data_IF_515618692702
#
_entry.id   IF_515618692702
#
_cell.length_a   1.000
_cell.length_b   1.000
_cell.length_c   1.000
_cell.angle_alpha   90.00
_cell.angle_beta   90.00
_cell.angle_gamma   90.00
#
_symmetry.space_group_name_H-M   'P 1'
#
loop_
_entity.id
_entity.type
_entity.pdbx_description
1 polymer ?
#
# COMPACT_ATOMS: atom_id res chain seq x y z
N UNK A 1 -6.17 2.85 -3.69
CA UNK A 1 -5.87 4.27 -3.54
C UNK A 1 -4.93 4.54 -3.96
N UNK A 2 -3.52 4.38 -4.23
CA UNK A 2 -2.36 4.73 -5.00
C UNK A 2 -2.99 5.79 -6.75
N UNK A 3 -3.87 4.94 -7.12
CA UNK A 3 -4.48 5.97 -8.34
C UNK A 3 -5.05 6.98 -8.40
N UNK A 4 -5.72 7.14 -7.01
CA UNK A 4 -6.68 8.25 -6.58
C UNK A 4 -5.15 9.25 -6.42
N UNK A 5 -4.49 8.55 -5.55
CA UNK A 5 -2.88 10.31 -5.03
C UNK A 5 -2.10 10.59 -6.78
N UNK A 6 -2.37 9.67 -7.55
CA UNK A 6 -1.73 10.19 -8.63
C UNK A 6 -2.13 11.21 -9.72
N UNK A 7 -3.79 11.73 -9.58
CA UNK A 7 -4.80 12.10 -10.11
C UNK A 7 -3.86 13.52 -10.06
N UNK A 8 -4.92 14.52 -10.78
CA UNK A 8 -4.30 16.26 -10.14
C UNK A 8 -5.23 16.84 -9.16
N UNK A 9 -5.52 16.75 -8.04
CA UNK A 9 -5.90 17.27 -7.27
C UNK A 9 -6.41 19.11 -7.10
N UNK A 10 -7.13 19.12 -8.68
CA UNK A 10 -7.30 20.43 -9.03
C UNK A 10 -8.91 20.76 -7.69
N UNK A 11 -9.19 20.16 -7.33
CA UNK A 11 -10.21 20.28 -6.28
C UNK A 11 -9.99 21.35 -4.88
N UNK A 12 -8.48 20.80 -4.90
CA UNK A 12 -7.53 21.27 -3.28
C UNK A 12 -6.50 22.34 -4.12
N UNK A 13 -6.58 23.87 -3.42
CA UNK A 13 -5.75 24.17 -3.65
C UNK A 13 -4.18 24.39 -3.22
N UNK A 14 -4.63 23.31 -2.22
CA UNK A 14 -3.10 22.68 -1.49
C UNK A 14 -2.76 21.20 -1.67
N UNK A 15 -3.20 20.90 -3.35
CA UNK A 15 -3.39 19.86 -3.47
C UNK A 15 -2.10 19.69 -4.12
N UNK A 16 -1.67 18.22 -3.98
CA UNK A 16 -0.20 17.47 -4.69
C UNK A 16 -0.31 17.77 -5.83
N UNK A 17 0.55 17.96 -6.44
CA UNK A 17 0.51 18.32 -8.05
C UNK A 17 0.65 16.45 -8.95
N UNK A 18 0.17 16.56 -10.20
CA UNK A 18 0.04 15.29 -10.67
C UNK A 18 0.89 14.26 -10.40
N UNK A 19 1.17 13.08 -10.19
CA UNK A 19 2.19 12.31 -10.21
C UNK A 19 2.82 12.21 -9.36
N UNK A 20 2.25 13.63 -8.12
CA UNK A 20 3.59 13.55 -6.86
C UNK A 20 4.74 14.19 -7.31
N UNK A 21 5.44 14.92 -8.43
CA UNK A 21 6.34 15.56 -8.72
C UNK A 21 6.53 16.82 -8.67
N UNK A 22 7.35 17.74 -7.77
CA UNK A 22 7.46 19.08 -7.86
C UNK A 22 7.85 19.52 -9.74
N UNK A 23 8.00 19.53 -10.64
CA UNK A 23 7.69 19.70 -11.62
C UNK A 23 7.33 18.76 -12.70
N UNK A 24 6.31 18.78 -13.13
CA UNK A 24 5.42 17.95 -13.40
C UNK A 24 5.60 18.22 -15.30
N UNK A 25 5.62 17.24 -15.99
CA UNK A 25 5.74 17.30 -17.67
C UNK A 25 7.54 17.16 -17.75
N UNK A 26 8.17 17.66 -17.01
CA UNK A 26 9.50 17.56 -16.98
C UNK A 26 10.06 16.13 -16.39
N UNK A 27 9.05 16.14 -15.56
CA UNK A 27 9.54 14.63 -14.29
C UNK A 27 7.92 13.70 -14.46
N UNK A 28 8.47 11.95 -14.53
CA UNK A 28 6.93 11.82 -14.15
C UNK A 28 6.96 11.16 -12.90
N UNK A 29 7.79 11.43 -11.51
CA UNK A 29 7.10 11.32 -10.50
C UNK A 29 7.00 9.61 -10.18
N UNK A 30 5.99 9.18 -9.56
CA UNK A 30 5.57 8.19 -9.11
C UNK A 30 4.53 7.45 -10.04
N UNK A 31 4.51 8.15 -11.87
CA UNK A 31 3.99 7.52 -12.11
C UNK A 31 3.86 5.97 -12.78
N UNK A 32 5.59 5.59 -12.84
CA UNK A 32 5.62 4.25 -13.52
C UNK A 32 5.92 3.27 -11.90
N UNK A 33 5.98 3.95 -10.45
CA UNK A 33 5.33 3.23 -9.26
C UNK A 33 3.85 2.89 -9.24
N UNK A 34 3.06 3.60 -9.62
CA UNK A 34 2.37 2.94 -10.10
C UNK A 34 1.70 1.84 -10.98
N UNK A 35 2.35 1.67 -11.80
CA UNK A 35 2.38 1.21 -13.04
C UNK A 35 2.98 -0.60 -12.10
N UNK A 36 3.81 -0.39 -11.73
CA UNK A 36 3.98 -1.61 -10.97
C UNK A 36 3.00 -1.96 -10.02
N UNK A 37 2.05 -1.39 -9.33
CA UNK A 37 1.28 -1.48 -8.35
C UNK A 37 0.22 -2.26 -8.82
N UNK A 38 -0.41 -1.93 -9.55
CA UNK A 38 -1.26 -2.02 -11.04
C UNK A 38 -1.04 -3.51 -11.81
N UNK A 39 0.07 -4.05 -12.45
CA UNK A 39 0.88 -5.01 -12.67
C UNK A 39 0.66 -5.77 -11.74
N UNK A 40 1.61 -5.88 -10.47
CA UNK A 40 1.51 -6.82 -9.04
C UNK A 40 0.00 -7.11 -8.87
N UNK A 41 -1.26 -6.46 -8.28
CA UNK A 41 -2.76 -6.33 -8.09
C UNK A 41 -2.60 -7.37 -9.58
N UNK A 42 -3.27 -7.71 -10.89
CA UNK A 42 -2.99 -8.01 -12.14
C UNK A 42 -2.69 -9.90 -11.78
N UNK A 43 -1.13 -9.83 -11.27
CA UNK A 43 -0.72 -11.19 -10.97
C UNK A 43 -1.23 -11.43 -9.86
N UNK A 44 -1.44 -10.66 -8.62
CA UNK A 44 -2.24 -11.68 -7.58
C UNK A 44 -3.88 -12.25 -7.90
N UNK A 45 -4.43 -11.50 -8.58
CA UNK A 45 -5.56 -11.88 -9.40
C UNK A 45 -5.46 -13.36 -9.79
N UNK A 46 -4.69 -13.42 -10.57
CA UNK A 46 -4.72 -14.67 -11.48
C UNK A 46 -4.04 -15.91 -10.75
N UNK A 47 -3.58 -15.14 -9.27
CA UNK A 47 -3.29 -16.33 -8.46
C UNK A 47 -4.28 -17.15 -7.82
N UNK A 48 -4.93 -15.77 -7.69
CA UNK A 48 -6.72 -16.47 -6.82
C UNK A 48 -7.48 -17.30 -7.05
N UNK A 49 -6.71 -18.10 -8.12
CA UNK A 49 -7.64 -19.13 -8.82
C UNK A 49 -7.17 -20.32 -7.87
N UNK A 50 -8.06 -21.39 -6.86
CA UNK A 50 -7.89 -21.79 -6.06
C UNK A 50 -7.33 -23.43 -6.17
N UNK A 51 -6.12 -23.40 -5.85
CA UNK A 51 -5.21 -24.78 -6.05
C UNK A 51 -6.40 -26.22 -5.74
N UNK A 52 -7.18 -25.72 -4.67
CA UNK A 52 -7.59 -26.59 -3.99
C UNK A 52 -8.92 -27.50 -4.58
N UNK A 53 -9.27 -26.40 -5.99
CA UNK A 53 -10.71 -27.43 -6.83
C UNK A 53 -10.24 -28.62 -7.94
N UNK A 54 -9.25 -28.83 -7.55
CA UNK A 54 -8.53 -29.81 -8.28
C UNK A 54 -7.83 -31.18 -7.76
N UNK A 55 -7.96 -32.27 -8.27
CA UNK A 55 -7.98 -33.08 -7.51
C UNK A 55 -6.93 -34.48 -8.83
N UNK A 56 -5.69 -34.98 -8.65
CA UNK A 56 -5.08 -35.59 -10.51
C UNK A 56 -5.21 -36.87 -9.09
N UNK A 57 -5.88 -38.32 -9.36
CA UNK A 57 -5.63 -39.29 -8.74
C UNK A 57 -3.71 -39.99 -8.84
N UNK A 58 -3.20 -40.49 -7.67
CA UNK A 58 -1.85 -41.07 -7.99
C UNK A 58 -1.98 -42.18 -7.51
N UNK A 59 -0.75 -43.46 -7.25
CA UNK A 59 -0.62 -44.69 -7.06
C UNK A 59 -1.42 -45.48 -7.50
N UNK A 60 -2.02 -45.48 -8.59
CA UNK A 60 -2.72 -46.09 -9.46
C UNK A 60 -4.36 -46.68 -9.01
N UNK A 61 -4.64 -45.36 -8.71
CA UNK A 61 -6.03 -45.28 -8.03
C UNK A 61 -5.68 -45.73 -6.37
N UNK A 62 -4.71 -45.28 -5.92
CA UNK A 62 -5.13 -45.55 -4.31
C UNK A 62 -5.14 -43.91 -3.35
N UNK A 63 -4.52 -42.95 -4.10
CA UNK A 63 -4.86 -42.12 -3.76
C UNK A 63 -5.66 -41.65 -4.96
N UNK A 64 -6.97 -41.82 -5.10
CA UNK A 64 -8.21 -41.05 -5.78
C UNK A 64 -8.50 -39.40 -5.17
N UNK A 65 -7.86 -38.80 -3.88
CA UNK A 65 -8.20 -37.75 -3.81
C UNK A 65 -7.07 -37.02 -3.21
N UNK A 66 -6.86 -35.82 -3.92
CA UNK A 66 -5.56 -35.20 -2.83
C UNK A 66 -5.99 -33.56 -2.64
N UNK A 67 -5.22 -32.79 -1.61
CA UNK A 67 -5.94 -31.37 -1.62
C UNK A 67 -5.20 -30.68 -2.47
N UNK A 68 -4.11 -31.07 -2.74
CA UNK A 68 -3.21 -30.02 -3.60
C UNK A 68 -3.12 -28.60 -2.94
N UNK A 69 -2.76 -28.88 -1.47
CA UNK A 69 -2.44 -28.16 -0.08
C UNK A 69 -1.07 -27.13 0.01
N UNK A 70 -0.10 -27.51 -0.71
CA UNK A 70 1.48 -27.30 -1.41
C UNK A 70 1.45 -26.57 -1.71
N UNK A 71 0.65 -26.90 -3.26
CA UNK A 71 0.70 -25.37 -4.32
C UNK A 71 -0.25 -24.36 -3.69
N UNK A 72 -1.52 -24.90 -3.08
CA UNK A 72 -2.32 -23.05 -1.91
C UNK A 72 -1.04 -22.36 -1.58
N UNK A 73 -0.22 -23.17 -0.92
CA UNK A 73 0.54 -22.00 0.21
C UNK A 73 1.35 -21.37 -0.68
N UNK A 74 2.12 -22.56 -1.77
CA UNK A 74 2.80 -21.28 -3.02
C UNK A 74 2.34 -19.82 -3.51
N UNK A 75 1.28 -20.07 -3.76
CA UNK A 75 -0.19 -19.16 -4.43
C UNK A 75 0.27 -18.42 -3.15
N UNK A 76 -0.13 -18.50 -1.91
CA UNK A 76 -0.69 -17.92 -1.37
C UNK A 76 0.78 -16.77 -0.50
N UNK A 77 2.10 -17.59 -0.86
CA UNK A 77 3.04 -17.01 -0.22
C UNK A 77 3.54 -15.72 -0.93
N UNK A 78 3.46 -16.27 -2.67
CA UNK A 78 3.49 -14.95 -3.46
C UNK A 78 2.62 -14.12 -3.77
N UNK A 79 1.57 -14.40 -3.23
CA UNK A 79 0.44 -13.19 -3.21
C UNK A 79 0.86 -12.27 -2.12
N UNK A 80 1.52 -12.64 -0.73
CA UNK A 80 1.66 -11.66 0.52
C UNK A 80 2.70 -11.35 -0.23
N UNK A 81 3.70 -11.81 -0.41
CA UNK A 81 5.05 -11.43 -1.32
C UNK A 81 4.43 -9.87 -2.01
N UNK A 82 4.19 -9.80 -2.97
CA UNK A 82 3.45 -8.84 -3.91
C UNK A 82 2.61 -7.79 -3.25
N UNK A 83 2.08 -8.10 -2.54
CA UNK A 83 0.62 -7.27 -1.96
C UNK A 83 1.53 -6.34 -0.77
N UNK A 84 3.00 -7.07 -0.33
CA UNK A 84 4.37 -6.31 0.36
C UNK A 84 4.33 -4.66 -0.18
N UNK A 85 4.86 -5.20 -1.53
CA UNK A 85 5.28 -4.68 -2.88
C UNK A 85 4.24 -3.38 -3.09
N UNK A 86 2.96 -3.87 -3.08
CA UNK A 86 1.80 -2.73 -3.53
C UNK A 86 1.18 -1.91 -2.69
N UNK A 87 1.45 -2.44 -1.17
CA UNK A 87 1.41 -1.55 0.14
C UNK A 87 2.76 -0.05 0.20
N UNK A 88 4.09 -0.99 0.12
CA UNK A 88 5.02 -0.43 0.20
C UNK A 88 5.28 1.11 -1.12
N UNK A 89 4.27 0.91 -2.00
CA UNK A 89 4.60 1.63 -2.83
C UNK A 89 3.21 2.35 -2.76
N UNK A 90 2.22 2.39 -2.40
CA UNK A 90 1.19 3.01 -1.74
C UNK A 90 1.40 3.92 -0.37
N UNK A 91 2.38 3.48 0.25
CA UNK A 91 3.18 4.06 1.36
C UNK A 91 4.10 5.03 0.83
N UNK A 92 4.64 5.20 0.43
CA UNK A 92 5.91 5.89 -0.35
C UNK A 92 5.13 6.97 -1.03
N UNK A 93 4.20 6.55 -1.90
CA UNK A 93 3.13 7.91 -2.69
C UNK A 93 2.61 8.80 -1.56
N UNK A 94 1.95 7.33 0.08
CA UNK A 94 0.87 8.70 0.51
C UNK A 94 2.23 9.57 1.36
N UNK A 95 3.41 8.84 1.63
CA UNK A 95 4.49 10.07 2.27
C UNK A 95 4.19 11.43 1.07
N UNK A 96 4.58 11.03 0.36
CA UNK A 96 5.63 12.26 -0.73
C UNK A 96 3.77 12.92 -0.92
N UNK A 97 2.91 12.85 -1.01
CA UNK A 97 1.51 13.41 -1.31
C UNK A 97 1.36 14.16 0.22
N UNK A 98 1.52 13.92 1.39
CA UNK A 98 1.51 14.68 2.97
C UNK A 98 2.91 15.47 2.72
N UNK A 99 4.06 15.14 2.17
CA UNK A 99 4.99 16.28 1.49
C UNK A 99 4.33 17.54 1.14
N UNK A 100 3.72 17.35 0.20
CA UNK A 100 2.88 18.49 -0.52
C UNK A 100 2.29 19.13 0.12
N UNK A 101 1.36 18.62 1.10
CA UNK A 101 0.92 19.41 1.87
C UNK A 101 1.24 20.36 3.20
N UNK A 102 2.76 20.28 3.29
CA UNK A 102 3.12 21.25 4.19
C UNK A 102 2.86 22.91 3.79
N UNK A 103 2.49 23.53 4.96
CA UNK A 103 2.73 23.30 6.28
C UNK A 103 1.63 22.38 7.13
N UNK A 104 0.46 21.86 6.24
CA UNK A 104 -0.42 21.16 7.14
C UNK A 104 0.42 19.99 7.59
N UNK A 105 -0.60 19.46 8.83
CA UNK A 105 0.07 18.42 9.43
C UNK A 105 -0.59 17.55 9.80
N UNK A 106 -0.39 16.00 9.66
CA UNK A 106 -1.51 14.95 9.47
C UNK A 106 -1.46 14.68 10.56
N UNK A 107 -2.87 13.75 11.00
CA UNK A 107 -3.54 13.10 12.03
C UNK A 107 -1.57 11.82 12.57
N UNK A 108 -2.03 12.51 14.42
CA UNK A 108 -0.64 11.83 14.65
C UNK A 108 -0.86 10.60 14.11
N UNK A 109 -0.75 9.26 14.11
CA UNK A 109 -0.64 7.64 13.89
C UNK A 109 -0.36 8.47 12.31
N UNK A 110 -1.03 8.60 11.21
CA UNK A 110 -0.36 9.31 10.01
C UNK A 110 1.29 10.09 10.19
N UNK A 111 1.44 11.22 10.87
CA UNK A 111 2.47 11.64 10.91
C UNK A 111 3.17 10.84 11.48
N UNK A 112 3.71 9.51 12.62
CA UNK A 112 4.19 8.19 12.78
C UNK A 112 4.44 7.73 11.76
N UNK A 113 3.63 6.93 11.03
CA UNK A 113 3.71 6.21 9.56
C UNK A 113 4.38 6.78 8.66
N UNK A 114 4.10 8.65 8.09
CA UNK A 114 5.20 9.19 7.58
C UNK A 114 6.51 9.45 7.81
N UNK A 115 6.90 9.65 9.23
CA UNK A 115 8.12 9.54 9.36
C UNK A 115 8.84 8.38 9.00
N UNK A 116 8.14 7.02 9.50
CA UNK A 116 8.97 6.32 9.56
C UNK A 116 9.19 5.65 7.91
N UNK A 117 8.37 6.04 6.84
CA UNK A 117 8.61 5.85 5.64
C UNK A 117 9.76 7.16 5.03
N UNK A 118 9.64 8.11 5.32
CA UNK A 118 10.98 8.93 5.55
C UNK A 118 12.61 8.84 5.64
N UNK A 119 12.00 8.34 7.00
CA UNK A 119 13.76 7.07 7.57
C UNK A 119 14.45 6.09 6.75
N UNK A 120 13.50 5.92 5.42
CA UNK A 120 13.78 4.36 4.81
C UNK A 120 13.77 5.45 3.09
N UNK A 121 13.08 5.79 2.73
CA UNK A 121 12.71 6.47 2.10
C UNK A 121 13.07 8.33 1.60
N UNK A 122 13.67 8.93 1.13
CA UNK A 122 13.91 10.15 1.24
C UNK A 122 12.36 11.09 0.41
N UNK A 123 12.12 12.52 0.33
CA UNK A 123 11.51 12.89 -0.31
C UNK A 123 12.03 13.06 -1.96
N UNK A 124 10.93 12.48 -2.62
CA UNK A 124 11.11 12.82 -4.20
C UNK A 124 11.27 14.04 -4.88
N UNK A 125 12.30 14.90 -4.99
CA UNK A 125 12.82 15.85 -5.39
C UNK A 125 12.79 16.67 -6.86
N UNK A 126 13.56 15.35 -7.58
CA UNK A 126 13.81 15.13 -9.05
C UNK A 126 13.25 13.43 -9.17
N UNK A 127 13.01 13.12 -10.70
CA UNK A 127 13.04 11.88 -11.17
C UNK A 127 14.12 11.04 -10.77
N UNK A 128 14.21 9.86 -10.18
CA UNK A 128 15.40 8.65 -9.93
C UNK A 128 14.76 7.57 -10.11
N UNK A 129 15.36 6.10 -10.69
CA UNK A 129 14.79 5.08 -10.53
C UNK A 129 13.71 4.55 -9.21
N UNK A 130 12.86 4.33 -9.35
CA UNK A 130 12.04 4.00 -8.08
C UNK A 130 12.28 2.65 -7.65
N UNK A 131 12.70 1.61 -8.03
CA UNK A 131 13.04 0.17 -7.79
C UNK A 131 14.03 0.55 -6.37
N UNK A 132 14.79 0.93 -6.04
CA UNK A 132 15.60 0.78 -4.33
C UNK A 132 14.90 1.37 -3.89
N UNK A 133 13.79 2.35 -4.22
CA UNK A 133 13.29 2.83 -2.57
C UNK A 133 11.87 1.72 -2.85
N UNK A 134 11.59 1.45 -3.90
CA UNK A 134 10.14 0.07 -3.59
C UNK A 134 10.92 -0.70 -2.77
N UNK A 135 11.86 -1.35 -3.18
CA UNK A 135 12.99 -2.68 -2.30
C UNK A 135 13.06 -2.22 -0.99
N UNK A 136 13.70 -0.83 -0.54
CA UNK A 136 14.29 -1.16 0.41
C UNK A 136 12.88 -0.65 1.39
N UNK A 137 11.85 0.17 1.42
CA UNK A 137 10.65 0.23 1.97
C UNK A 137 9.84 -1.16 1.84
N UNK A 138 9.53 -2.34 0.88
CA UNK A 138 8.90 -3.50 1.09
C UNK A 138 9.92 -4.01 2.26
N UNK A 139 11.15 -4.12 1.84
CA UNK A 139 12.00 -4.72 2.94
C UNK A 139 11.66 -4.44 4.24
N UNK A 140 11.53 -3.33 4.60
CA UNK A 140 11.05 -2.69 5.90
C UNK A 140 10.28 -2.76 6.43
N UNK A 141 8.96 -2.75 5.32
CA UNK A 141 7.63 -3.38 5.47
C UNK A 141 7.75 -4.86 6.37
N UNK A 142 7.87 -5.51 5.52
CA UNK A 142 7.97 -6.85 5.54
C UNK A 142 8.79 -6.99 7.09
N UNK A 143 9.82 -6.30 7.23
CA UNK A 143 10.74 -6.37 8.81
C UNK A 143 9.58 -5.93 9.48
N UNK A 144 8.10 -5.34 9.58
CA UNK A 144 7.67 -4.54 10.68
C UNK A 144 7.97 -3.60 11.10
N UNK A 145 8.27 -2.42 10.27
CA UNK A 145 8.57 -0.64 9.80
C UNK A 145 7.12 -0.25 10.60
N UNK A 146 6.16 -0.58 10.22
CA UNK A 146 4.60 0.14 10.74
C UNK A 146 4.78 -0.45 12.13
N UNK A 147 4.59 -1.76 12.33
CA UNK A 147 3.81 -2.37 13.82
C UNK A 147 5.30 -1.61 15.07
N UNK A 148 6.58 -1.45 14.59
CA UNK A 148 7.08 -0.35 15.15
C UNK A 148 7.07 0.71 15.99
N UNK A 149 6.71 1.73 14.66
CA UNK A 149 6.25 3.00 14.56
C UNK A 149 5.31 3.21 15.09
N UNK A 150 4.28 2.15 15.22
CA UNK A 150 2.64 2.48 15.47
C UNK A 150 2.39 1.53 17.05
N UNK A 151 3.77 0.86 17.46
CA UNK A 151 3.34 0.20 18.85
C UNK A 151 2.89 1.05 19.97
N UNK A 152 3.40 2.06 19.75
CA UNK A 152 3.05 3.07 20.76
C UNK A 152 1.55 3.87 20.73
N UNK A 153 0.90 4.05 19.73
CA UNK A 153 -0.47 4.70 19.10
C UNK A 153 -1.26 4.04 19.47
N UNK A 154 -1.85 4.23 20.50
CA UNK A 154 -3.53 4.01 20.59
C UNK A 154 -4.38 5.05 20.29
N UNK A 155 -5.28 4.21 19.10
CA UNK A 155 -6.18 5.33 18.59
C UNK A 155 -6.90 6.09 19.61
N UNK A 156 -7.29 7.49 19.77
CA UNK A 156 -8.52 7.83 20.94
C UNK A 156 -9.47 7.86 20.73
N UNK A 157 -10.32 7.25 21.68
CA UNK A 157 -11.27 6.96 21.63
C UNK A 157 -12.66 7.60 20.47
N UNK A 158 -13.21 6.39 20.00
CA UNK A 158 -13.77 7.27 19.01
C UNK A 158 -15.22 8.24 19.69
N UNK A 159 -15.11 9.71 19.03
CA UNK A 159 -15.97 10.19 19.71
C UNK A 159 -17.10 10.23 19.71
N UNK A 160 -18.13 9.66 20.81
CA UNK A 160 -19.70 9.68 20.85
C UNK A 160 -20.18 9.94 19.90
N UNK A 161 -20.73 9.56 18.61
CA UNK A 161 -22.44 10.67 18.71
C UNK A 161 -22.90 11.23 19.09
N UNK A 162 -22.86 12.59 19.18
CA UNK A 162 -23.10 13.86 19.82
C UNK A 162 -24.58 13.60 19.28
N UNK A 163 -25.35 13.14 20.33
CA UNK A 163 -26.58 12.97 20.02
C UNK A 163 -27.42 14.19 19.90
N UNK A 164 -27.91 14.69 19.18
CA UNK A 164 -28.67 15.77 18.82
C UNK A 164 -29.87 16.27 19.50
N UNK A 165 -30.06 16.83 20.77
CA UNK A 165 -31.42 16.44 21.66
C UNK A 165 -32.02 17.48 20.55
N UNK A 166 -32.80 16.89 19.61
CA UNK A 166 -33.56 17.76 18.84
C UNK A 166 -35.11 16.60 19.35
N UNK A 167 -35.66 16.78 20.51
CA UNK A 167 -37.27 16.22 20.87
C UNK A 167 -37.48 16.86 21.92
N UNK A 168 -38.83 17.90 21.84
CA UNK A 168 -39.89 17.99 22.25
C UNK A 168 -39.25 19.39 23.71
N UNK A 169 -40.03 20.50 23.91
CA UNK A 169 -41.49 20.69 23.41
C UNK A 169 -41.53 22.16 22.57
#
# INVERSE_FOLDING_TARGET
>A
RTYNLMGPHTWDANGAPPFLTPNPGLNSGYMIAQYVAAALTNEINTLAHPASTGSIPTSAGMEDFVSMGVTSGHQLRRAIDMTTQVVSIELMCAAQGIDFRAPLLPGPGAQLAHAAVRSVVPHLEADRPPQPDIERLTAAVHAGLLDRALGTWEAPPAKAKRRSASGAK
#
